data_IF_728320889401
#
_entry.id   IF_728320889401
#
_cell.length_a   1.000
_cell.length_b   1.000
_cell.length_c   1.000
_cell.angle_alpha   90.00
_cell.angle_beta   90.00
_cell.angle_gamma   90.00
#
_symmetry.space_group_name_H-M   'P 1'
#
loop_
_entity.id
_entity.type
_entity.pdbx_description
1 polymer ?
#
# COMPACT_ATOMS: atom_id res chain seq x y z
N UNK A 1 27.42 -14.93 -5.49
CA UNK A 1 25.56 -14.88 -4.91
C UNK A 1 25.19 -16.01 -4.13
N UNK A 2 24.35 -16.72 -3.23
CA UNK A 2 24.07 -17.61 -2.69
C UNK A 2 22.48 -16.86 -2.48
N UNK A 3 21.83 -17.98 -3.64
CA UNK A 3 20.50 -18.02 -4.10
C UNK A 3 19.82 -19.18 -2.75
N UNK A 4 19.35 -18.46 -1.97
CA UNK A 4 18.90 -18.60 -0.49
C UNK A 4 17.28 -18.64 -0.63
N UNK A 5 16.53 -19.59 -0.03
CA UNK A 5 14.97 -19.44 -0.35
C UNK A 5 14.04 -17.59 0.49
N UNK A 6 14.95 -17.11 1.30
CA UNK A 6 14.78 -16.14 1.75
C UNK A 6 15.04 -14.92 0.54
N UNK A 7 16.35 -15.21 0.52
CA UNK A 7 16.82 -14.20 -1.19
C UNK A 7 15.76 -14.05 -2.19
N UNK A 8 15.29 -15.59 -2.08
CA UNK A 8 14.24 -15.52 -3.88
C UNK A 8 12.63 -15.14 -3.29
N UNK A 9 12.26 -15.16 -2.06
CA UNK A 9 11.10 -14.69 -2.06
C UNK A 9 11.13 -12.88 -1.91
N UNK A 10 12.25 -12.54 -1.67
CA UNK A 10 11.96 -11.01 -2.13
C UNK A 10 12.31 -10.81 -3.01
N UNK A 11 13.58 -11.37 -3.79
CA UNK A 11 13.48 -10.97 -5.20
C UNK A 11 11.64 -10.94 -6.44
N UNK A 12 11.39 -11.88 -5.69
CA UNK A 12 9.66 -12.15 -6.34
C UNK A 12 9.10 -11.01 -6.03
N UNK A 13 8.94 -10.64 -4.65
CA UNK A 13 8.31 -9.86 -3.86
C UNK A 13 8.81 -8.36 -4.67
N UNK A 14 9.89 -8.15 -5.35
CA UNK A 14 10.60 -6.45 -5.73
C UNK A 14 9.99 -7.23 -7.36
N UNK A 15 10.06 -8.12 -8.04
CA UNK A 15 9.14 -8.63 -9.33
C UNK A 15 7.73 -8.15 -9.65
N UNK A 16 6.50 -8.76 -7.76
CA UNK A 16 5.54 -8.41 -7.95
C UNK A 16 5.16 -7.11 -7.71
N UNK A 17 6.11 -6.04 -7.25
CA UNK A 17 6.03 -4.15 -7.33
C UNK A 17 5.36 -3.85 -8.85
N UNK A 18 6.53 -4.29 -9.84
CA UNK A 18 5.48 -3.70 -11.26
C UNK A 18 4.86 -4.79 -11.49
N UNK A 19 4.12 -5.84 -11.29
CA UNK A 19 3.25 -6.96 -11.31
C UNK A 19 1.94 -6.73 -10.99
N UNK A 20 1.89 -5.40 -9.60
CA UNK A 20 0.73 -5.25 -9.63
C UNK A 20 0.46 -3.59 -10.36
N UNK A 21 1.03 -3.24 -10.86
CA UNK A 21 0.52 -1.66 -11.81
C UNK A 21 0.27 -3.04 -13.57
N UNK A 22 1.47 -3.94 -13.86
CA UNK A 22 0.81 -4.86 -15.10
C UNK A 22 -0.24 -5.34 -15.13
N UNK A 23 -1.37 -5.31 -14.18
CA UNK A 23 -2.14 -6.26 -13.67
C UNK A 23 -3.23 -5.11 -14.85
N UNK A 24 -3.82 -4.02 -14.47
CA UNK A 24 -4.02 -2.93 -14.88
C UNK A 24 -3.89 -2.80 -16.06
N UNK A 25 -3.05 -3.03 -16.84
CA UNK A 25 -2.45 -3.19 -18.08
C UNK A 25 -3.06 -3.97 -18.97
N UNK A 26 -3.31 -5.48 -18.46
CA UNK A 26 -3.13 -6.47 -19.24
C UNK A 26 -4.46 -7.32 -19.19
N UNK A 27 -5.18 -6.98 -18.03
CA UNK A 27 -6.56 -7.85 -17.51
C UNK A 27 -7.41 -6.65 -17.35
N UNK A 28 -8.92 -6.91 -17.30
CA UNK A 28 -10.03 -6.78 -17.62
C UNK A 28 -10.47 -6.24 -16.17
N UNK A 29 -10.76 -5.28 -15.73
CA UNK A 29 -12.04 -5.81 -13.79
C UNK A 29 -12.67 -6.74 -14.34
N UNK A 30 -13.23 -7.20 -13.24
CA UNK A 30 -12.47 -7.20 -12.19
C UNK A 30 -11.18 -8.21 -11.23
N UNK A 31 -10.81 -9.15 -12.58
CA UNK A 31 -9.40 -9.73 -12.76
C UNK A 31 -8.29 -9.23 -12.29
N UNK A 32 -8.32 -7.57 -13.15
CA UNK A 32 -6.61 -6.87 -12.77
C UNK A 32 -6.64 -6.67 -10.91
N UNK A 33 -7.88 -6.33 -10.59
CA UNK A 33 -8.44 -5.88 -9.45
C UNK A 33 -7.87 -7.25 -8.09
N UNK A 34 -8.40 -8.26 -8.41
CA UNK A 34 -8.12 -9.58 -7.35
C UNK A 34 -6.53 -9.71 -7.96
N UNK A 35 -6.30 -9.79 -8.76
CA UNK A 35 -4.74 -10.25 -8.81
C UNK A 35 -3.82 -9.01 -8.28
N UNK A 36 -4.21 -7.92 -8.36
CA UNK A 36 -3.10 -7.18 -7.65
C UNK A 36 -3.27 -6.86 -6.75
N UNK A 37 -4.64 -7.32 -5.68
CA UNK A 37 -5.00 -7.54 -4.51
C UNK A 37 -3.85 -8.92 -4.08
N UNK A 38 -4.23 -10.13 -4.23
CA UNK A 38 -3.69 -11.02 -3.99
C UNK A 38 -2.23 -11.08 -3.84
N UNK A 39 -1.68 -10.57 -5.02
CA UNK A 39 -0.38 -10.11 -5.85
C UNK A 39 0.24 -9.31 -4.66
N UNK A 40 -0.35 -8.32 -3.83
CA UNK A 40 -0.19 -7.41 -2.90
C UNK A 40 -0.36 -8.40 -1.75
N UNK A 41 -1.23 -8.67 -1.53
CA UNK A 41 -1.28 -9.59 0.25
C UNK A 41 -0.06 -10.87 -0.26
N UNK A 42 -0.10 -11.02 -0.93
CA UNK A 42 1.23 -12.33 -0.84
C UNK A 42 2.50 -11.71 -0.73
N UNK A 43 2.71 -10.68 -1.41
CA UNK A 43 4.02 -9.98 -0.91
C UNK A 43 3.97 -9.15 0.12
N UNK A 44 2.86 -8.86 0.68
CA UNK A 44 3.26 -8.45 2.32
C UNK A 44 3.41 -9.64 3.34
N UNK A 45 2.61 -10.89 2.96
CA UNK A 45 3.31 -12.21 3.68
C UNK A 45 4.57 -12.88 3.66
N UNK A 46 4.88 -12.88 2.31
CA UNK A 46 6.27 -13.16 2.29
C UNK A 46 7.20 -12.49 2.64
N UNK A 47 7.07 -10.74 2.74
CA UNK A 47 7.78 -10.29 3.42
C UNK A 47 8.50 -10.36 4.91
N UNK A 48 6.77 -10.75 5.85
CA UNK A 48 7.33 -11.85 6.87
C UNK A 48 8.01 -12.91 7.75
N UNK A 49 7.64 -13.44 5.85
CA UNK A 49 7.83 -15.40 5.74
C UNK A 49 9.81 -14.87 5.93
N UNK A 50 10.51 -14.28 4.82
CA UNK A 50 11.53 -14.04 4.44
C UNK A 50 12.45 -13.48 5.60
N UNK A 51 11.92 -12.60 6.09
CA UNK A 51 12.94 -12.48 7.69
C UNK A 51 12.89 -13.33 8.55
N UNK A 52 11.62 -14.04 9.00
CA UNK A 52 11.58 -14.92 9.66
C UNK A 52 12.42 -15.81 9.34
N UNK A 53 12.30 -17.11 8.23
CA UNK A 53 13.36 -17.84 7.48
C UNK A 53 14.53 -17.67 7.75
N UNK A 54 15.21 -16.37 7.43
CA UNK A 54 16.06 -15.76 7.32
C UNK A 54 17.04 -16.14 8.87
N UNK A 55 16.70 -15.82 9.76
CA UNK A 55 16.67 -15.92 10.80
C UNK A 55 16.76 -17.02 11.68
N UNK A 56 15.82 -17.92 11.58
CA UNK A 56 15.57 -19.35 12.03
C UNK A 56 16.53 -20.16 11.23
N UNK A 57 17.02 -20.25 9.97
CA UNK A 57 17.78 -21.25 9.09
C UNK A 57 19.30 -20.60 8.88
N UNK A 58 19.54 -19.44 9.73
CA UNK A 58 20.51 -18.64 9.90
C UNK A 58 21.12 -18.37 8.28
N UNK A 59 19.98 -17.79 7.40
CA UNK A 59 20.78 -17.70 6.08
C UNK A 59 20.67 -16.30 5.58
N UNK A 60 20.66 -15.22 6.42
CA UNK A 60 21.13 -14.23 6.48
C UNK A 60 22.17 -13.63 5.35
N UNK A 61 21.94 -12.61 4.40
CA UNK A 61 22.84 -12.68 3.34
C UNK A 61 22.96 -11.13 3.18
N UNK A 62 24.48 -10.63 2.64
CA UNK A 62 24.53 -9.05 2.41
C UNK A 62 23.29 -8.81 1.17
N UNK A 63 23.08 -9.47 0.15
CA UNK A 63 22.63 -9.46 -0.69
C UNK A 63 20.85 -9.41 -0.61
N UNK A 64 19.96 -10.01 0.29
CA UNK A 64 19.01 -10.16 0.95
C UNK A 64 19.12 -8.57 1.59
N UNK A 65 20.06 -8.42 2.48
CA UNK A 65 20.12 -7.08 3.03
C UNK A 65 19.65 -5.58 2.73
N UNK A 66 20.65 -6.12 1.48
CA UNK A 66 20.31 -4.61 0.06
C UNK A 66 18.82 -5.17 -0.16
N UNK A 67 18.40 -5.74 -0.98
CA UNK A 67 16.88 -5.86 -1.79
C UNK A 67 15.72 -5.66 -0.64
N UNK A 68 15.94 -6.03 0.60
CA UNK A 68 14.38 -6.19 1.53
C UNK A 68 14.15 -4.75 1.13
N UNK A 69 14.96 -3.44 1.77
CA UNK A 69 14.13 -2.39 1.76
C UNK A 69 14.23 -1.76 0.83
N UNK A 70 14.45 -2.11 -0.47
CA UNK A 70 14.27 -1.76 -2.53
C UNK A 70 12.91 -2.62 -2.28
N UNK A 71 12.86 -3.67 -2.11
CA UNK A 71 11.36 -4.47 -2.40
C UNK A 71 10.48 -4.14 -1.55
N UNK A 72 10.60 -3.74 -0.03
CA UNK A 72 9.51 -2.80 0.42
C UNK A 72 9.29 -1.51 0.43
N UNK A 73 9.98 -0.69 -0.29
CA UNK A 73 9.25 0.82 -0.91
C UNK A 73 9.13 0.04 -2.15
N UNK A 74 9.33 -0.20 -3.40
CA UNK A 74 9.11 -0.51 -4.13
C UNK A 74 7.35 -1.13 -4.18
N UNK A 75 7.08 -1.74 -3.75
CA UNK A 75 5.39 -2.00 -3.23
C UNK A 75 4.73 -1.25 -2.86
N UNK A 76 4.71 -0.35 -1.86
CA UNK A 76 4.50 0.96 -1.12
C UNK A 76 4.20 1.36 -2.24
N UNK A 77 5.20 2.16 -3.13
CA UNK A 77 5.48 3.49 -4.14
C UNK A 77 4.37 3.28 -4.96
N UNK A 78 4.58 1.53 -5.68
CA UNK A 78 3.82 1.50 -7.31
C UNK A 78 2.24 1.30 -6.34
N UNK A 79 2.11 0.42 -5.47
CA UNK A 79 0.86 0.05 -5.69
C UNK A 79 -0.08 1.41 -5.17
N UNK A 80 0.59 2.57 -4.15
CA UNK A 80 0.11 3.83 -4.12
C UNK A 80 -0.07 4.86 -5.55
N UNK A 81 1.19 4.55 -6.44
CA UNK A 81 0.82 5.13 -7.50
C UNK A 81 -0.35 4.49 -8.19
N UNK A 82 -0.36 2.91 -8.25
CA UNK A 82 -1.49 2.73 -9.02
C UNK A 82 -3.00 2.71 -8.39
N UNK A 83 -3.17 3.20 -6.67
CA UNK A 83 -4.68 3.42 -6.34
C UNK A 83 -5.14 5.03 -6.59
N UNK A 84 -3.97 5.79 -6.66
CA UNK A 84 -4.17 7.18 -6.97
C UNK A 84 -4.55 7.09 -8.90
N UNK A 85 -3.90 6.44 -9.70
CA UNK A 85 -4.03 5.99 -11.00
C UNK A 85 -5.88 6.39 -10.88
N UNK A 86 -6.10 4.74 -10.58
CA UNK A 86 -7.36 4.45 -10.38
C UNK A 86 -8.56 5.29 -9.93
N UNK A 87 -8.66 6.03 -8.78
CA UNK A 87 -9.09 7.05 -8.15
C UNK A 87 -9.44 8.21 -9.00
N UNK A 88 -7.91 8.61 -9.80
CA UNK A 88 -8.29 9.76 -10.66
C UNK A 88 -9.39 9.10 -11.91
N UNK A 89 -8.83 7.61 -12.58
CA UNK A 89 -9.86 7.33 -13.43
C UNK A 89 -11.53 7.48 -13.42
N UNK A 90 -11.61 6.63 -12.10
CA UNK A 90 -13.16 7.18 -11.88
C UNK A 90 -13.47 8.24 -11.99
N UNK A 91 -12.98 9.38 -11.02
CA UNK A 91 -13.51 10.41 -11.00
C UNK A 91 -13.37 11.80 -11.94
N UNK A 92 -12.60 11.21 -13.21
CA UNK A 92 -12.09 12.13 -13.78
C UNK A 92 -11.48 13.62 -13.46
N UNK A 93 -10.92 13.07 -12.04
CA UNK A 93 -10.51 14.41 -11.50
C UNK A 93 -9.45 14.04 -10.13
N UNK A 94 -8.68 14.54 -9.74
CA UNK A 94 -7.92 13.69 -8.40
C UNK A 94 -8.57 13.83 -7.53
N UNK A 95 -8.55 12.45 -6.99
CA UNK A 95 -9.08 12.63 -5.11
C UNK A 95 -8.34 13.17 -4.35
N UNK A 96 -8.45 14.52 -3.91
CA UNK A 96 -7.23 14.91 -2.25
C UNK A 96 -7.74 14.02 -1.19
N UNK A 97 -8.71 13.01 -1.06
CA UNK A 97 -8.73 11.96 0.28
C UNK A 97 -7.28 11.22 -0.14
N UNK A 98 -7.17 10.71 -1.61
CA UNK A 98 -6.49 9.46 -2.00
C UNK A 98 -5.37 9.83 -2.22
N UNK A 99 -4.64 11.32 -2.98
CA UNK A 99 -3.57 12.02 -2.92
C UNK A 99 -2.98 12.66 -2.08
N UNK A 100 -3.61 13.52 -0.94
CA UNK A 100 -2.59 13.99 -0.38
C UNK A 100 -2.15 12.79 0.65
N UNK A 101 -2.75 11.95 1.37
CA UNK A 101 -2.04 11.28 2.30
C UNK A 101 -1.15 9.88 1.45
N UNK A 102 -1.38 9.93 0.04
CA UNK A 102 -0.41 8.98 -0.13
C UNK A 102 1.12 10.32 -0.58
N UNK A 103 0.89 11.18 -1.48
CA UNK A 103 2.05 12.15 -1.44
C UNK A 103 2.65 12.26 -0.24
N UNK A 104 2.16 12.74 1.28
CA UNK A 104 3.08 12.22 2.61
C UNK A 104 3.82 11.06 2.77
N UNK A 105 3.25 10.35 2.68
CA UNK A 105 3.99 8.80 2.42
C UNK A 105 5.10 8.75 1.82
N UNK A 106 4.69 8.74 0.53
CA UNK A 106 5.70 8.69 -0.87
C UNK A 106 7.12 10.17 -0.16
N UNK A 107 6.72 11.05 -0.46
CA UNK A 107 7.65 12.31 0.08
C UNK A 107 8.23 11.54 1.39
N UNK A 108 7.87 11.00 2.73
CA UNK A 108 8.42 10.48 3.49
C UNK A 108 9.72 9.29 2.98
N UNK A 109 9.22 8.68 2.18
CA UNK A 109 9.81 7.37 2.04
C UNK A 109 11.03 7.59 1.10
N UNK A 110 10.63 8.96 0.32
CA UNK A 110 11.79 9.30 -0.55
C UNK A 110 13.38 9.84 0.22
N UNK A 111 12.66 10.47 1.56
CA UNK A 111 13.50 11.77 1.99
C UNK A 111 14.39 10.93 2.88
N UNK A 112 13.47 10.13 3.94
CA UNK A 112 14.24 9.38 4.84
C UNK A 112 14.90 7.93 4.40
N UNK A 113 14.90 8.00 2.89
CA UNK A 113 15.91 6.83 2.06
C UNK A 113 17.05 7.88 2.06
N UNK A 114 17.13 9.03 1.28
CA UNK A 114 18.10 10.26 1.07
C UNK A 114 19.19 10.30 2.62
N UNK A 115 18.12 11.04 3.57
CA UNK A 115 18.66 10.94 4.71
C UNK A 115 20.01 9.94 5.47
N UNK A 116 19.06 8.44 5.26
CA UNK A 116 19.94 7.75 5.60
C UNK A 116 21.17 6.85 4.43
N UNK A 117 20.94 7.48 3.50
CA UNK A 117 22.00 7.44 2.71
C UNK A 117 23.55 8.46 2.86
N UNK A 118 23.11 9.79 2.85
CA UNK A 118 23.52 10.77 3.53
C UNK A 118 24.33 10.12 4.91
N UNK A 119 23.68 9.71 6.31
CA UNK A 119 24.41 9.42 7.14
C UNK A 119 25.37 7.87 7.01
N UNK A 120 24.76 7.26 6.43
CA UNK A 120 25.92 6.26 5.89
C UNK A 120 25.79 5.29 7.22
N UNK A 121 26.73 5.17 7.82
CA UNK A 121 27.57 4.17 9.25
C UNK A 121 26.66 4.49 10.36
N UNK A 122 26.38 5.78 10.49
CA UNK A 122 25.79 6.85 11.60
C UNK A 122 24.38 6.08 11.65
N UNK A 123 23.76 5.83 10.27
CA UNK A 123 22.64 5.98 10.21
C UNK A 123 21.68 4.55 11.12
N UNK A 124 22.51 3.24 11.23
CA UNK A 124 22.19 2.53 12.00
C UNK A 124 22.20 2.52 13.07
N UNK A 125 22.98 3.89 14.78
CA UNK A 125 23.10 4.13 15.35
C UNK A 125 21.52 4.91 16.06
N UNK A 126 20.39 5.39 15.09
CA UNK A 126 19.58 5.95 14.85
C UNK A 126 18.54 4.54 15.42
N UNK A 127 17.80 4.80 16.39
CA UNK A 127 17.32 3.49 16.96
C UNK A 127 15.78 4.30 16.34
N UNK A 128 14.77 2.88 15.79
CA UNK A 128 13.28 3.23 14.95
C UNK A 128 12.94 3.29 16.22
N UNK A 129 11.13 3.69 16.54
CA UNK A 129 10.35 3.63 16.76
C UNK A 129 9.60 2.47 16.56
N UNK A 130 8.94 2.06 17.94
CA UNK A 130 8.12 1.08 17.82
C UNK A 130 6.70 1.78 16.80
N UNK A 131 6.32 3.17 17.07
CA UNK A 131 5.49 3.55 16.24
C UNK A 131 5.88 3.84 14.79
N UNK A 132 7.83 3.35 14.38
CA UNK A 132 7.47 2.81 12.53
C UNK A 132 7.08 1.63 11.89
N UNK A 133 6.85 0.84 13.57
CA UNK A 133 6.56 -0.78 13.10
C UNK A 133 4.63 -0.66 12.77
N UNK A 134 4.13 0.13 13.49
CA UNK A 134 2.73 0.15 13.07
C UNK A 134 2.57 1.05 11.97
N UNK A 135 3.16 2.03 11.75
CA UNK A 135 3.18 2.78 10.34
C UNK A 135 2.91 2.15 9.43
N UNK A 136 4.11 0.91 9.24
CA UNK A 136 4.09 0.13 8.25
C UNK A 136 2.69 -1.14 7.95
N UNK A 137 2.37 -1.69 9.29
CA UNK A 137 1.43 -2.56 8.87
C UNK A 137 -0.27 -1.53 8.65
N UNK A 138 -0.34 -0.43 9.01
CA UNK A 138 -1.69 0.28 8.63
C UNK A 138 -1.44 0.63 7.33
N UNK A 139 -0.13 1.01 7.12
CA UNK A 139 -0.14 1.31 5.73
C UNK A 139 -0.37 0.05 4.71
N UNK A 140 0.14 -0.96 4.94
CA UNK A 140 -0.23 -2.30 3.84
C UNK A 140 -1.46 -2.71 4.59
N UNK A 141 -2.41 -2.50 5.52
CA UNK A 141 -3.67 -3.15 5.56
C UNK A 141 -4.46 -2.04 4.80
N UNK A 142 -4.30 -0.65 5.17
CA UNK A 142 -4.97 0.20 4.40
C UNK A 142 -4.86 -0.24 2.23
N UNK A 143 -3.44 0.28 1.99
CA UNK A 143 -3.81 -0.69 0.26
C UNK A 143 -4.19 -1.70 -0.13
N UNK A 144 -4.24 -2.89 1.09
CA UNK A 144 -4.88 -4.17 0.53
C UNK A 144 -6.44 -3.64 0.50
N UNK A 145 -7.32 -3.01 1.31
CA UNK A 145 -8.53 -2.30 0.96
C UNK A 145 -8.92 -1.92 0.51
N UNK A 146 -8.10 -0.77 0.00
CA UNK A 146 -8.43 -0.06 -1.33
C UNK A 146 -8.40 -0.74 -2.71
N UNK A 147 -7.26 -2.00 -2.86
CA UNK A 147 -7.52 -2.57 -3.53
C UNK A 147 -8.88 -3.64 -3.94
N UNK A 148 -9.38 -4.45 -2.57
CA UNK A 148 -10.41 -5.10 -2.23
C UNK A 148 -11.90 -4.24 -2.80
N UNK A 149 -11.83 -2.47 -2.78
CA UNK A 149 -12.40 -1.60 -2.68
C UNK A 149 -13.19 -1.78 -4.60
N UNK A 150 -11.96 -1.72 -5.25
CA UNK A 150 -12.08 -1.95 -6.77
C UNK A 150 -12.95 -3.70 -7.15
N UNK A 151 -12.63 -4.54 -6.67
CA UNK A 151 -13.45 -5.70 -6.75
C UNK A 151 -15.04 -5.39 -6.09
N UNK A 152 -15.45 -4.82 -5.31
CA UNK A 152 -16.78 -4.92 -5.05
C UNK A 152 -17.57 -3.45 -5.78
N UNK A 153 -16.68 -2.81 -6.56
CA UNK A 153 -17.33 -1.75 -6.80
C UNK A 153 -17.36 -2.28 -8.24
N UNK A 154 -16.23 -3.08 -9.04
CA UNK A 154 -17.01 -3.67 -10.52
C UNK A 154 -18.35 -4.80 -10.25
N UNK A 155 -18.89 -5.42 -8.80
CA UNK A 155 -19.98 -6.16 -8.76
C UNK A 155 -21.11 -5.31 -8.51
N UNK A 156 -20.89 -3.86 -8.08
CA UNK A 156 -21.63 -2.99 -8.09
C UNK A 156 -22.20 -2.53 -9.31
N UNK A 157 -21.09 -1.81 -10.01
CA UNK A 157 -21.37 -1.26 -11.36
C UNK A 157 -22.20 -2.22 -12.32
N UNK A 158 -22.09 -3.64 -12.14
CA UNK A 158 -21.99 -4.49 -13.10
C UNK A 158 -24.00 -4.84 -12.71
N UNK A 159 -24.59 -4.74 -11.30
CA UNK A 159 -25.40 -4.75 -10.42
C UNK A 159 -26.49 -3.68 -11.25
N UNK A 160 -25.84 -2.13 -11.22
CA UNK A 160 -26.63 -1.10 -11.74
C UNK A 160 -26.52 -1.37 -13.42
N UNK A 161 -26.08 -1.71 -13.96
CA UNK A 161 -25.80 -1.29 -15.05
C UNK A 161 -27.38 -2.32 -16.50
N UNK A 162 -27.92 -1.29 -16.57
CA UNK A 162 -29.43 -1.58 -17.00
C UNK A 162 -29.97 -1.21 -16.13
N UNK A 163 -29.99 -0.98 -14.91
CA UNK A 163 -31.15 -0.72 -13.96
C UNK A 163 -31.88 0.80 -14.44
N UNK A 164 -33.28 0.92 -14.57
CA UNK A 164 -33.63 2.17 -14.61
C UNK A 164 -33.55 3.06 -13.38
N UNK A 165 -33.57 4.40 -13.36
CA UNK A 165 -33.32 5.34 -12.31
C UNK A 165 -34.66 4.74 -11.41
N UNK A 166 -35.36 4.60 -11.13
CA UNK A 166 -36.77 4.78 -10.78
C UNK A 166 -36.75 3.23 -9.91
N UNK A 167 -36.48 2.21 -10.67
CA UNK A 167 -35.94 0.52 -9.42
C UNK A 167 -34.84 0.50 -8.76
N UNK A 168 -33.63 1.69 -9.16
CA UNK A 168 -32.46 1.84 -8.32
C UNK A 168 -32.25 2.43 -7.18
N UNK A 169 -33.54 3.67 -6.98
CA UNK A 169 -33.68 4.24 -5.85
C UNK A 169 -34.98 3.41 -5.22
N UNK A 170 -35.95 3.10 -5.62
CA UNK A 170 -36.70 2.15 -5.07
C UNK A 170 -35.94 0.66 -4.50
N UNK A 171 -35.00 0.29 -4.83
CA UNK A 171 -34.18 -0.93 -3.97
C UNK A 171 -33.40 -0.76 -2.69
N UNK A 172 -32.76 0.35 -3.40
CA UNK A 172 -32.17 1.70 -1.96
C UNK A 172 -32.80 2.00 -0.95
N UNK A 173 -34.28 2.99 -1.12
CA UNK A 173 -35.76 2.98 -0.34
C UNK A 173 -35.48 1.95 0.13
N UNK A 174 -35.49 0.86 0.11
CA UNK A 174 -36.47 -0.42 0.65
C UNK A 174 -37.69 -0.73 0.14
N UNK A 175 -38.17 0.05 -0.77
CA UNK A 175 -39.68 -0.07 -1.21
C UNK A 175 -40.21 -1.09 -2.51
N UNK A 176 -38.34 -1.50 -3.27
CA UNK A 176 -38.75 -2.57 -4.12
C UNK A 176 -37.62 -3.78 -3.52
N UNK A 177 -37.79 -5.00 -3.38
CA UNK A 177 -37.01 -5.95 -2.89
C UNK A 177 -35.36 -6.42 -3.94
N UNK A 178 -34.94 -6.14 -2.71
CA UNK A 178 -33.40 -6.43 -3.06
C UNK A 178 -33.18 -8.05 -3.51
N UNK A 179 -33.99 -8.53 -4.76
CA UNK A 179 -33.57 -9.95 -4.97
C UNK A 179 -31.68 -9.94 -4.93
N UNK A 180 -31.27 -9.57 -5.67
CA UNK A 180 -29.18 -9.30 -6.28
C UNK A 180 -28.63 -9.06 -5.42
N UNK A 181 -29.20 -8.35 -4.03
CA UNK A 181 -28.15 -7.91 -2.82
C UNK A 181 -27.05 -6.34 -3.10
N UNK A 182 -27.89 -5.97 -3.87
CA UNK A 182 -27.59 -4.67 -4.11
C UNK A 182 -26.84 -3.46 -3.22
N UNK A 183 -27.90 -3.40 -2.01
CA UNK A 183 -27.53 -2.73 -0.93
C UNK A 183 -26.62 -3.31 -0.52
N UNK A 184 -26.44 -4.55 -0.34
CA UNK A 184 -25.31 -5.28 0.37
C UNK A 184 -23.92 -5.06 -0.13
N UNK A 185 -23.68 -5.44 -1.87
CA UNK A 185 -22.66 -4.63 -2.26
C UNK A 185 -22.37 -3.34 -2.72
N UNK A 186 -22.97 -2.34 -2.30
CA UNK A 186 -22.93 -1.10 -2.56
C UNK A 186 -22.17 -0.67 -0.81
N UNK A 187 -23.12 -1.06 0.37
CA UNK A 187 -22.36 -1.02 1.96
C UNK A 187 -20.87 -1.82 1.61
N UNK A 188 -20.78 -2.93 1.44
CA UNK A 188 -18.91 -3.16 0.93
C UNK A 188 -18.58 -2.39 0.34
N UNK A 189 -19.12 -1.82 -0.89
CA UNK A 189 -17.73 -1.03 -1.67
C UNK A 189 -17.67 0.22 -1.17
N UNK A 190 -18.76 0.95 -0.06
CA UNK A 190 -18.46 2.53 0.71
C UNK A 190 -17.79 2.19 2.04
N UNK A 191 -18.04 0.73 2.66
CA UNK A 191 -17.06 0.42 3.91
C UNK A 191 -15.47 0.08 3.59
N UNK A 192 -15.35 -0.45 2.55
CA UNK A 192 -13.76 -0.73 2.05
C UNK A 192 -13.10 0.73 1.58
N UNK A 193 -14.32 2.03 0.82
CA UNK A 193 -13.67 2.70 1.19
C UNK A 193 -13.32 3.89 1.89
N UNK A 194 -13.97 4.07 3.14
CA UNK A 194 -14.19 4.42 3.82
C UNK A 194 -13.39 4.27 5.34
N UNK A 195 -13.10 2.74 5.32
CA UNK A 195 -11.94 2.21 6.05
C UNK A 195 -10.69 1.99 5.55
N UNK A 196 -10.44 2.26 4.27
CA UNK A 196 -9.15 2.19 3.02
C UNK A 196 -8.76 3.89 3.17
N UNK A 197 -9.09 5.06 3.72
CA UNK A 197 -9.30 6.12 3.17
C UNK A 197 -8.87 6.49 4.78
N UNK A 198 -9.76 6.23 5.79
CA UNK A 198 -9.27 6.54 7.34
C UNK A 198 -7.54 5.95 7.65
N UNK A 199 -7.52 4.76 7.00
CA UNK A 199 -6.26 4.03 7.67
C UNK A 199 -4.96 4.86 6.71
N UNK A 200 -5.69 5.09 5.36
CA UNK A 200 -4.25 5.39 4.53
C UNK A 200 -3.87 7.14 5.30
N UNK A 201 -5.08 7.51 5.86
CA UNK A 201 -4.67 8.62 6.75
C UNK A 201 -4.34 8.63 8.07
N UNK A 202 -4.54 8.11 8.71
CA UNK A 202 -3.12 7.02 10.20
C UNK A 202 -2.31 7.10 9.51
N UNK A 203 -1.78 6.43 8.38
CA UNK A 203 -0.90 5.81 8.01
C UNK A 203 0.18 7.12 7.81
N UNK A 204 -0.26 8.00 6.86
CA UNK A 204 -0.20 9.01 6.42
C UNK A 204 0.70 9.97 7.54
N UNK A 205 -0.11 9.88 8.56
CA UNK A 205 0.32 10.70 10.04
C UNK A 205 1.01 10.44 10.34
N UNK A 206 0.78 8.55 10.76
CA UNK A 206 2.49 8.04 11.42
C UNK A 206 3.32 8.04 10.87
N UNK A 207 3.18 8.28 9.14
CA UNK A 207 4.51 8.03 8.53
C UNK A 207 5.33 9.86 8.71
N UNK A 208 4.62 11.27 8.97
CA UNK A 208 4.58 11.97 9.06
C UNK A 208 5.75 12.48 10.47
N UNK A 209 4.97 11.64 11.25
CA UNK A 209 5.19 11.68 13.27
C UNK A 209 6.54 11.20 12.71
N UNK A 210 6.68 9.81 12.52
CA UNK A 210 8.36 8.78 12.16
C UNK A 210 9.32 9.65 11.42
N UNK A 211 8.64 10.35 10.48
CA UNK A 211 10.01 11.18 9.49
C UNK A 211 10.40 12.22 10.29
N UNK A 212 9.56 12.69 10.92
CA UNK A 212 9.81 14.03 11.34
C UNK A 212 11.12 13.95 12.99
N UNK A 213 11.00 12.64 13.81
CA UNK A 213 11.34 12.06 14.78
C UNK A 213 13.14 11.65 14.47
N UNK A 214 12.64 11.02 13.01
CA UNK A 214 14.06 10.22 12.38
C UNK A 214 15.01 11.82 12.14
N UNK A 215 14.45 12.68 11.29
CA UNK A 215 15.00 13.80 10.99
C UNK A 215 15.17 14.67 12.42
N UNK A 216 15.02 15.20 13.43
CA UNK A 216 15.10 15.54 14.44
C UNK A 216 16.30 14.39 15.05
N UNK A 217 16.45 13.45 15.36
CA UNK A 217 17.17 12.50 15.50
C UNK A 217 18.81 12.41 14.52
N UNK A 218 18.32 12.91 13.71
CA UNK A 218 19.55 13.08 12.41
C UNK A 218 20.21 14.04 12.53
N UNK A 219 19.53 15.30 12.63
CA UNK A 219 20.19 16.76 12.80
C UNK A 219 20.75 17.22 13.60
N UNK A 220 21.87 16.51 14.65
CA UNK A 220 23.25 16.70 15.38
C UNK A 220 24.59 15.97 14.01
N UNK A 221 24.12 15.50 13.22
CA UNK A 221 24.79 14.95 12.01
C UNK A 221 24.82 15.51 11.40
N UNK A 222 24.24 16.50 10.68
CA UNK A 222 24.03 17.36 9.57
C UNK A 222 24.52 18.54 10.13
N UNK A 223 25.11 18.84 11.24
CA UNK A 223 25.69 20.28 12.20
C UNK A 223 27.34 20.59 11.03
N UNK A 224 27.58 21.54 10.47
CA UNK A 224 29.02 22.04 9.84
C UNK A 224 29.88 21.71 11.28
N UNK A 225 30.91 20.73 11.10
CA UNK A 225 31.98 21.09 12.44
C UNK A 225 32.68 22.85 12.55
N UNK A 226 32.15 23.76 13.42
CA UNK A 226 32.35 24.52 13.86
C UNK A 226 31.40 26.01 13.37
N UNK A 227 30.07 25.17 13.01
CA UNK A 227 29.03 26.25 13.59
C UNK A 227 28.29 26.31 14.32
#
# INVERSE_FOLDING_TARGET
MRWTVPNILTVMRLAAAPGVALMFLYFTRPWADWFALVLFVLAAITDFLDGYLARAWKQESRFGAMLDPIADKAMVVIALLVIVGLSAAERQVMDPWILLPATVILFREVFVSGLREYLGAAAGELKVTTLAKYKTTVQMVAIAVLFAKGVFEHWYLNMVQGMDEATYYGVLSGDIEDVNGLVEVAQMMNGTWTVGVVLLWIAALLTAVTGWDYFAKARPYLRDPGA
#
